data_IF_936173979802
#
_entry.id   IF_936173979802
#
_cell.length_a   1.000
_cell.length_b   1.000
_cell.length_c   1.000
_cell.angle_alpha   90.00
_cell.angle_beta   90.00
_cell.angle_gamma   90.00
#
_symmetry.space_group_name_H-M   'P 1'
#
loop_
_entity.id
_entity.type
_entity.pdbx_description
1 polymer ?
#
# COMPACT_ATOMS: atom_id res chain seq x y z
N UNK A 1 20.68 -6.19 -22.52
CA UNK A 1 20.90 -5.20 -22.04
C UNK A 1 19.42 -4.61 -21.67
N UNK A 2 19.09 -4.85 -20.00
CA UNK A 2 18.25 -4.07 -19.68
C UNK A 2 18.59 -3.46 -18.69
N UNK A 3 18.84 -2.31 -19.06
CA UNK A 3 19.17 -0.88 -17.57
C UNK A 3 17.95 -0.12 -17.54
N UNK A 4 16.86 -0.35 -17.19
CA UNK A 4 16.07 0.67 -17.10
C UNK A 4 15.66 0.52 -15.48
N UNK A 5 16.86 1.35 -14.74
CA UNK A 5 16.70 2.21 -13.57
C UNK A 5 15.27 2.96 -13.77
N UNK A 6 14.11 2.34 -13.53
CA UNK A 6 13.24 3.04 -12.57
C UNK A 6 13.93 4.52 -12.60
N UNK A 7 13.53 5.24 -13.77
CA UNK A 7 13.61 6.60 -13.61
C UNK A 7 12.64 7.75 -13.18
N UNK A 8 12.91 8.55 -12.26
CA UNK A 8 12.73 9.53 -11.60
C UNK A 8 11.13 10.11 -12.53
N UNK A 9 11.39 9.98 -13.64
CA UNK A 9 9.91 10.30 -15.13
C UNK A 9 9.19 9.20 -14.86
N UNK A 10 9.39 7.83 -14.06
CA UNK A 10 8.19 6.90 -14.30
C UNK A 10 7.46 6.86 -13.04
N UNK A 11 8.43 6.82 -11.79
CA UNK A 11 7.55 7.81 -10.55
C UNK A 11 6.54 9.01 -10.64
N UNK A 12 6.93 10.30 -11.67
CA UNK A 12 6.27 11.52 -11.77
C UNK A 12 5.23 11.21 -12.43
N UNK A 13 5.20 9.92 -13.66
CA UNK A 13 4.03 10.16 -13.71
C UNK A 13 2.76 9.23 -13.54
N UNK A 14 3.43 8.14 -12.72
CA UNK A 14 2.01 7.54 -11.87
C UNK A 14 1.96 8.53 -10.92
N UNK A 15 2.55 9.67 -9.77
CA UNK A 15 2.08 10.46 -9.24
C UNK A 15 1.15 11.47 -10.38
N UNK A 16 1.40 11.77 -11.45
CA UNK A 16 0.52 12.52 -12.12
C UNK A 16 -0.92 11.68 -11.89
N UNK A 17 -1.21 10.91 -12.25
CA UNK A 17 -2.30 9.84 -12.51
C UNK A 17 -3.23 10.18 -11.04
N UNK A 18 -2.24 9.51 -9.88
CA UNK A 18 -2.94 9.61 -8.46
C UNK A 18 -3.70 10.60 -8.19
N UNK A 19 -2.37 11.74 -8.44
CA UNK A 19 -2.82 13.17 -7.90
C UNK A 19 -4.05 13.66 -8.95
N UNK A 20 -3.62 13.45 -9.98
CA UNK A 20 -4.65 14.11 -11.43
C UNK A 20 -3.72 15.57 -11.19
N UNK A 21 -2.63 16.20 -10.55
CA UNK A 21 -2.28 17.23 -11.04
C UNK A 21 -0.92 16.64 -11.90
N UNK A 22 -1.29 17.25 -13.01
CA UNK A 22 -1.18 17.48 -14.67
C UNK A 22 0.37 18.25 -14.66
N UNK A 23 0.82 18.90 -13.59
CA UNK A 23 1.85 19.93 -13.60
C UNK A 23 3.18 20.04 -12.62
N UNK A 24 2.95 18.39 -11.51
CA UNK A 24 3.92 18.35 -10.73
C UNK A 24 5.43 18.65 -10.81
N UNK A 25 5.89 19.43 -10.25
CA UNK A 25 7.59 20.04 -10.67
C UNK A 25 8.43 19.03 -10.34
N UNK A 26 8.15 18.91 -9.16
CA UNK A 26 8.64 17.99 -7.85
C UNK A 26 8.08 16.80 -7.70
N UNK A 27 9.03 15.88 -7.03
CA UNK A 27 8.62 14.96 -6.17
C UNK A 27 7.46 15.06 -4.83
N UNK A 28 7.24 15.97 -4.98
CA UNK A 28 6.31 16.73 -3.72
C UNK A 28 5.01 17.65 -4.17
N UNK A 29 3.82 16.40 -3.88
CA UNK A 29 2.73 16.55 -4.19
C UNK A 29 1.81 18.09 -4.01
N UNK A 30 1.05 19.16 -5.00
CA UNK A 30 0.17 20.19 -5.05
C UNK A 30 -0.83 19.42 -5.42
N UNK A 31 -2.11 18.69 -4.90
CA UNK A 31 -3.51 18.71 -5.19
C UNK A 31 -4.40 20.18 -6.35
N UNK A 32 -4.63 19.77 -6.73
CA UNK A 32 -6.03 20.99 -7.06
C UNK A 32 -6.76 21.17 -6.37
N UNK A 33 -7.36 22.12 -6.10
CA UNK A 33 -8.24 23.16 -5.22
C UNK A 33 -9.46 22.41 -4.68
N UNK A 34 -10.17 21.56 -5.59
CA UNK A 34 -11.51 20.99 -5.45
C UNK A 34 -11.32 19.42 -5.06
N UNK A 35 -11.76 19.62 -3.58
CA UNK A 35 -12.13 18.21 -2.97
C UNK A 35 -13.34 17.39 -3.08
N UNK A 36 -14.15 17.66 -3.82
CA UNK A 36 -15.48 17.64 -4.19
C UNK A 36 -15.39 16.04 -4.72
N UNK A 37 -14.40 15.90 -5.93
CA UNK A 37 -14.66 14.83 -6.57
C UNK A 37 -12.92 13.83 -6.46
N UNK A 38 -12.74 13.82 -5.20
CA UNK A 38 -11.20 13.03 -4.83
C UNK A 38 -11.37 11.24 -4.79
N UNK A 39 -10.98 10.77 -5.72
CA UNK A 39 -10.92 9.52 -5.49
C UNK A 39 -10.07 8.93 -4.09
N UNK A 40 -10.26 7.85 -3.80
CA UNK A 40 -9.83 7.00 -2.69
C UNK A 40 -8.27 7.84 -2.41
N UNK A 41 -7.12 7.25 -3.48
CA UNK A 41 -5.77 8.01 -3.38
C UNK A 41 -5.42 9.34 -2.99
N UNK A 42 -6.66 10.26 -4.06
CA UNK A 42 -6.17 11.66 -3.64
C UNK A 42 -7.04 11.82 -2.44
N UNK A 43 -8.07 11.51 -2.09
CA UNK A 43 -8.10 11.50 -0.29
C UNK A 43 -7.01 11.65 0.84
N UNK A 44 -6.43 10.12 0.64
CA UNK A 44 -5.05 9.93 1.17
C UNK A 44 -4.07 11.00 0.61
N UNK A 45 -3.83 11.54 -0.67
CA UNK A 45 -2.51 12.37 -0.64
C UNK A 45 -2.74 13.63 0.05
N UNK A 46 -4.23 13.77 0.05
CA UNK A 46 -4.94 15.37 1.10
C UNK A 46 -4.09 15.81 1.79
N UNK A 47 -3.82 14.61 3.35
CA UNK A 47 -3.21 14.36 4.30
C UNK A 47 -1.78 14.72 4.37
N UNK A 48 -1.65 15.09 3.03
CA UNK A 48 0.20 15.48 2.84
C UNK A 48 0.12 17.10 2.94
N UNK A 49 -0.74 17.20 2.41
CA UNK A 49 -1.07 19.20 2.01
C UNK A 49 -1.70 19.76 3.10
N UNK A 50 -0.80 20.73 2.79
CA UNK A 50 -0.93 21.76 4.76
C UNK A 50 0.24 22.44 4.98
N UNK A 51 0.23 24.08 5.58
CA UNK A 51 0.93 24.46 6.24
C UNK A 51 2.28 23.52 7.36
N UNK A 52 1.14 22.44 7.92
CA UNK A 52 1.77 21.88 9.31
C UNK A 52 1.46 20.53 8.79
N UNK A 53 1.18 19.99 7.68
CA UNK A 53 1.34 18.66 7.05
C UNK A 53 2.54 18.17 6.96
N UNK A 54 2.85 16.91 7.42
CA UNK A 54 4.25 16.26 6.46
C UNK A 54 4.40 15.91 5.33
N UNK A 55 5.35 16.48 4.71
CA UNK A 55 5.36 15.90 3.44
C UNK A 55 6.00 14.98 2.54
N UNK A 56 5.55 14.60 1.53
CA UNK A 56 5.18 13.17 1.32
C UNK A 56 6.24 13.11 -0.07
N UNK A 57 7.42 12.15 -0.33
CA UNK A 57 8.35 11.64 -1.38
C UNK A 57 8.51 11.08 -1.66
N UNK A 58 8.68 10.91 -2.80
CA UNK A 58 8.77 9.64 -3.98
C UNK A 58 9.78 9.04 -4.52
N UNK A 59 10.66 7.76 -4.61
CA UNK A 59 11.86 7.62 -5.53
C UNK A 59 11.63 6.05 -5.86
N UNK A 60 11.97 5.93 -6.80
CA UNK A 60 13.06 4.39 -7.02
C UNK A 60 14.63 4.22 -6.48
N UNK A 61 14.67 3.23 -5.66
CA UNK A 61 15.65 2.79 -5.35
C UNK A 61 15.87 1.14 -5.36
N UNK A 62 17.17 0.56 -5.34
CA UNK A 62 17.32 -0.51 -5.26
C UNK A 62 17.05 -1.72 -3.41
N UNK A 63 15.94 -1.78 -3.97
CA UNK A 63 16.04 -2.53 -2.09
C UNK A 63 16.16 -4.10 -2.41
N UNK A 64 17.02 -4.78 -2.70
CA UNK A 64 17.17 -5.72 -2.81
C UNK A 64 16.01 -6.63 -3.64
N UNK A 65 16.00 -7.84 -3.24
CA UNK A 65 14.70 -8.74 -3.82
C UNK A 65 13.99 -9.46 -2.65
N UNK A 66 13.60 -8.19 -1.62
CA UNK A 66 12.81 -9.05 -0.29
C UNK A 66 11.53 -8.20 -0.32
N UNK A 67 11.88 -6.80 -1.13
CA UNK A 67 10.73 -5.67 -0.63
C UNK A 67 10.67 -5.11 -2.32
N UNK A 68 9.09 -4.81 -2.48
CA UNK A 68 8.54 -4.47 -3.97
C UNK A 68 8.52 -3.17 -3.32
N UNK A 69 8.10 -2.62 -2.52
CA UNK A 69 8.32 -1.10 -2.17
C UNK A 69 8.61 -1.14 -0.40
N UNK A 70 8.95 0.14 -0.14
CA UNK A 70 8.92 0.79 1.54
C UNK A 70 8.70 1.80 1.84
N UNK A 71 7.92 2.33 2.53
CA UNK A 71 7.76 4.27 3.32
C UNK A 71 8.80 3.99 4.35
N UNK A 72 9.80 5.16 4.80
CA UNK A 72 10.49 5.27 5.69
C UNK A 72 10.82 6.78 5.96
N UNK A 73 11.56 7.13 6.73
CA UNK A 73 11.35 8.27 7.67
C UNK A 73 12.57 9.08 8.32
N UNK A 74 13.25 9.45 8.30
CA UNK A 74 14.92 9.89 8.55
C UNK A 74 14.52 11.29 9.65
N UNK A 75 13.37 11.88 9.38
CA UNK A 75 13.37 13.15 10.50
C UNK A 75 12.21 13.37 11.35
N UNK A 76 11.73 11.89 11.96
CA UNK A 76 10.95 11.68 12.79
C UNK A 76 9.51 11.82 11.84
N UNK A 77 8.89 11.25 10.63
CA UNK A 77 7.90 11.58 9.98
C UNK A 77 7.37 12.72 10.09
N UNK A 78 8.48 13.94 9.65
CA UNK A 78 8.02 15.16 8.70
C UNK A 78 8.46 15.03 7.24
N UNK A 79 9.16 14.39 6.50
CA UNK A 79 9.49 13.74 5.49
C UNK A 79 8.75 12.63 5.52
N UNK A 80 7.65 11.85 4.72
CA UNK A 80 7.53 10.00 4.74
C UNK A 80 8.42 10.43 3.23
N UNK A 81 9.02 9.29 2.63
CA UNK A 81 9.60 8.77 1.97
C UNK A 81 9.37 7.34 1.51
N UNK A 82 8.24 7.44 0.04
CA UNK A 82 7.90 6.17 -0.23
C UNK A 82 8.73 5.69 -1.52
N UNK A 83 9.40 4.86 -1.30
CA UNK A 83 10.48 4.10 -2.14
C UNK A 83 9.34 2.88 -3.12
N UNK A 84 9.96 2.83 -4.21
CA UNK A 84 9.38 1.88 -4.99
C UNK A 84 10.86 1.01 -5.65
N UNK A 85 10.92 -0.63 -5.85
CA UNK A 85 11.79 -1.02 -5.75
C UNK A 85 12.57 -1.40 -7.26
N UNK A 86 13.18 -0.27 -7.66
CA UNK A 86 13.75 -0.59 -9.26
C UNK A 86 14.10 -1.60 -10.33
N UNK A 87 14.30 -2.78 -9.10
CA UNK A 87 13.99 -4.44 -9.94
C UNK A 87 12.90 -5.10 -10.54
N UNK A 88 12.03 -3.81 -10.09
CA UNK A 88 10.34 -4.43 -10.29
C UNK A 88 10.17 -4.43 -12.26
N UNK A 89 9.82 -4.87 -13.16
CA UNK A 89 10.10 -5.18 -14.59
C UNK A 89 8.73 -4.70 -15.38
N UNK A 90 7.63 -4.86 -14.36
CA UNK A 90 5.98 -4.04 -15.05
C UNK A 90 5.38 -2.72 -13.87
N UNK A 91 5.10 -1.71 -15.35
CA UNK A 91 4.87 -0.64 -14.62
C UNK A 91 3.27 -0.78 -13.76
N UNK A 92 2.10 -1.89 -13.71
CA UNK A 92 1.33 -2.46 -13.57
C UNK A 92 2.04 -2.50 -11.77
N UNK A 93 3.08 -2.97 -11.73
CA UNK A 93 3.22 -3.49 -10.43
C UNK A 93 3.82 -2.74 -9.64
N UNK A 94 4.63 -1.48 -10.31
CA UNK A 94 5.05 -0.27 -9.94
C UNK A 94 4.11 0.53 -9.37
N UNK A 95 2.96 1.07 -10.20
CA UNK A 95 2.20 1.69 -9.60
C UNK A 95 1.20 1.12 -8.65
N UNK A 96 0.87 -0.09 -8.71
CA UNK A 96 -0.03 -0.89 -7.65
C UNK A 96 0.94 -0.78 -6.26
N UNK A 97 2.25 -1.01 -6.12
CA UNK A 97 3.53 -1.05 -5.15
C UNK A 97 3.25 0.70 -4.57
N UNK A 98 3.48 1.23 -5.67
CA UNK A 98 3.40 3.03 -5.11
C UNK A 98 2.07 3.15 -3.78
N UNK A 99 1.09 3.41 -4.36
CA UNK A 99 0.03 3.03 -3.96
C UNK A 99 -0.83 2.64 -2.55
N UNK A 100 -0.23 0.96 -2.95
CA UNK A 100 0.04 0.21 -1.36
C UNK A 100 1.07 0.82 -0.46
N UNK A 101 2.07 1.64 -1.03
CA UNK A 101 2.83 2.16 0.27
C UNK A 101 2.53 3.46 0.48
N UNK A 102 1.54 4.28 -0.38
CA UNK A 102 0.56 5.04 0.15
C UNK A 102 -0.16 5.19 1.18
N UNK A 103 -0.57 4.26 1.51
CA UNK A 103 -1.67 3.26 2.58
C UNK A 103 -0.60 3.51 3.59
N UNK A 104 0.13 2.80 3.82
CA UNK A 104 1.64 2.20 4.81
C UNK A 104 1.77 4.22 5.47
N UNK A 105 2.00 5.08 4.13
CA UNK A 105 2.35 6.37 4.62
C UNK A 105 0.96 7.29 5.53
N UNK A 106 0.03 6.86 4.98
CA UNK A 106 -1.17 7.36 5.59
C UNK A 106 -1.59 6.91 7.17
N UNK A 107 -1.31 5.82 7.08
CA UNK A 107 -1.50 5.12 8.67
C UNK A 107 -0.48 5.37 9.46
N UNK A 108 0.63 5.63 8.81
CA UNK A 108 1.70 5.91 9.57
C UNK A 108 1.58 7.76 10.08
N UNK A 109 0.92 8.28 9.44
CA UNK A 109 1.10 9.84 9.68
C UNK A 109 0.00 9.79 10.69
N UNK A 110 -1.10 8.86 11.06
CA UNK A 110 -2.04 9.29 11.96
C UNK A 110 -1.24 8.14 13.64
N UNK A 111 -0.24 7.23 13.53
CA UNK A 111 -0.17 6.86 14.55
C UNK A 111 1.18 7.57 14.82
N UNK A 112 1.71 8.39 14.20
CA UNK A 112 3.06 9.43 14.86
C UNK A 112 2.06 10.45 15.75
N UNK A 113 0.88 10.88 14.96
CA UNK A 113 0.18 11.73 15.69
C UNK A 113 0.04 11.19 17.40
N UNK A 114 -0.14 10.14 17.48
CA UNK A 114 -0.24 9.29 19.31
C UNK A 114 0.77 8.84 19.57
N UNK A 115 2.13 9.11 19.13
CA UNK A 115 3.41 8.62 20.24
C UNK A 115 3.18 7.30 19.76
N UNK A 116 2.48 6.38 18.96
CA UNK A 116 2.81 5.46 18.87
C UNK A 116 3.73 4.34 17.82
N UNK A 117 4.10 5.39 17.21
CA UNK A 117 5.31 4.60 16.08
C UNK A 117 7.10 5.59 16.67
N UNK A 118 7.83 4.76 16.84
CA UNK A 118 9.84 4.94 16.59
C UNK A 118 9.88 4.65 14.93
N UNK A 119 11.15 6.28 14.66
CA UNK A 119 11.57 5.48 13.47
C UNK A 119 12.76 4.67 13.92
N UNK A 120 13.20 4.26 12.97
CA UNK A 120 14.92 3.16 13.35
C UNK A 120 15.87 4.83 12.66
N UNK A 121 16.43 5.08 13.23
CA UNK A 121 17.63 6.36 12.97
C UNK A 121 18.54 5.74 11.95
N UNK A 122 18.65 4.47 11.47
CA UNK A 122 19.55 4.06 10.71
C UNK A 122 18.82 3.82 9.33
N UNK A 123 18.16 3.04 9.47
CA UNK A 123 17.28 2.59 8.04
C UNK A 123 16.08 3.47 7.77
N UNK A 124 15.38 4.55 8.67
CA UNK A 124 14.36 5.08 8.55
C UNK A 124 12.88 4.09 8.47
N UNK A 125 12.82 3.11 8.97
CA UNK A 125 11.98 2.25 9.05
C UNK A 125 11.20 2.37 10.10
N UNK A 126 9.69 2.03 10.10
CA UNK A 126 8.69 3.10 11.17
C UNK A 126 8.80 1.71 11.90
N UNK A 127 9.04 1.93 13.29
CA UNK A 127 8.14 0.37 14.27
C UNK A 127 7.59 0.92 15.62
N UNK A 128 6.46 0.48 16.09
CA UNK A 128 5.62 0.59 17.14
C UNK A 128 6.68 0.98 18.17
N UNK A 129 5.90 1.94 18.77
CA UNK A 129 6.63 2.34 20.16
C UNK A 129 6.99 1.19 21.00
N UNK A 130 7.90 0.62 21.38
CA UNK A 130 8.28 -0.50 22.67
C UNK A 130 7.11 0.32 24.10
N UNK A 131 6.74 1.49 24.27
CA UNK A 131 5.68 1.88 25.50
C UNK A 131 4.10 1.48 24.63
N UNK A 132 3.83 0.99 23.76
CA UNK A 132 2.40 0.75 23.10
C UNK A 132 1.82 0.17 23.96
N UNK A 133 1.98 -0.69 25.14
CA UNK A 133 0.75 -1.04 26.03
C UNK A 133 0.20 -0.38 26.86
N UNK A 134 0.98 0.42 27.17
CA UNK A 134 1.07 1.65 28.19
C UNK A 134 -0.13 3.11 27.46
N UNK A 135 0.22 3.18 25.88
CA UNK A 135 0.03 4.24 25.44
C UNK A 135 -1.69 3.60 25.42
N UNK A 136 -1.50 2.31 25.21
CA UNK A 136 -3.47 1.81 24.65
C UNK A 136 -4.37 1.98 26.47
N UNK A 137 -2.74 1.27 27.19
CA UNK A 137 -4.45 1.40 28.68
C UNK A 137 -4.36 2.91 29.11
N UNK A 138 -3.26 4.37 28.49
CA UNK A 138 -3.67 5.51 28.90
C UNK A 138 -4.54 6.27 28.03
N UNK A 139 -4.98 6.10 26.68
CA UNK A 139 -5.72 6.88 25.83
C UNK A 139 -6.99 5.46 25.76
N UNK A 140 -8.05 6.46 25.99
CA UNK A 140 -9.61 6.01 25.14
C UNK A 140 -9.25 6.13 23.78
N UNK A 141 -8.95 5.52 23.08
CA UNK A 141 -9.19 5.42 21.60
C UNK A 141 -10.75 5.13 21.12
N UNK A 142 -11.57 4.46 21.70
CA UNK A 142 -12.70 4.08 21.40
C UNK A 142 -13.89 5.14 21.53
N UNK A 143 -13.60 6.27 21.43
CA UNK A 143 -14.03 7.90 21.20
C UNK A 143 -14.90 7.63 19.77
N UNK A 144 -15.77 8.41 19.43
CA UNK A 144 -16.13 7.92 17.71
C UNK A 144 -15.40 9.01 17.04
N UNK A 145 -14.10 9.01 17.39
CA UNK A 145 -12.88 10.21 16.42
C UNK A 145 -12.43 9.38 15.66
N UNK A 146 -12.76 9.64 14.30
CA UNK A 146 -12.09 8.74 13.32
C UNK A 146 -10.83 8.91 12.81
N UNK A 147 -10.05 10.54 13.52
CA UNK A 147 -8.89 10.43 13.46
C UNK A 147 -7.92 9.53 14.57
N UNK A 148 -8.73 8.66 15.31
CA UNK A 148 -8.34 8.00 16.23
C UNK A 148 -8.45 6.18 15.99
N UNK A 149 -9.29 6.16 15.17
CA UNK A 149 -9.86 4.99 14.82
C UNK A 149 -8.86 4.11 14.80
N UNK A 150 -7.26 4.10 13.78
CA UNK A 150 -6.35 3.34 13.48
C UNK A 150 -5.70 2.92 14.57
N UNK A 151 -5.41 4.33 15.84
CA UNK A 151 -4.81 4.14 16.96
C UNK A 151 -5.64 2.52 17.75
N UNK A 152 -7.01 3.00 17.87
CA UNK A 152 -7.93 2.06 18.50
C UNK A 152 -7.95 0.60 17.74
N UNK A 153 -7.65 0.70 16.85
CA UNK A 153 -7.50 -0.98 15.79
C UNK A 153 -6.04 -1.33 16.26
N UNK A 154 -4.87 -0.79 16.31
CA UNK A 154 -3.57 -1.35 17.08
C UNK A 154 -3.53 -1.77 18.70
N UNK A 155 -4.56 -0.80 19.24
CA UNK A 155 -4.83 -1.43 20.78
C UNK A 155 -5.03 -2.17 20.68
N UNK A 156 -6.29 -2.70 20.01
CA UNK A 156 -7.18 -3.67 19.87
C UNK A 156 -6.26 -4.89 19.94
N UNK A 157 -5.16 -5.11 18.94
CA UNK A 157 -4.71 -6.19 18.58
C UNK A 157 -3.38 -6.13 18.68
N UNK A 158 -2.77 -5.39 20.22
CA UNK A 158 -1.45 -5.39 20.25
C UNK A 158 -0.91 -6.33 20.49
N UNK A 159 -1.38 -7.52 21.18
CA UNK A 159 -1.29 -9.16 21.38
C UNK A 159 -1.17 -9.82 20.04
N UNK A 160 -1.32 -9.43 18.76
CA UNK A 160 -1.16 -10.11 18.03
C UNK A 160 -0.12 -9.21 17.25
N UNK A 161 0.26 -8.38 16.73
CA UNK A 161 1.29 -7.71 16.67
C UNK A 161 2.54 -7.43 17.33
N UNK A 162 2.38 -7.84 18.99
CA UNK A 162 3.53 -7.74 19.89
C UNK A 162 3.34 -8.92 20.56
N UNK A 163 4.53 -9.29 20.20
CA UNK A 163 4.97 -10.07 21.41
C UNK A 163 4.92 -10.22 22.77
N UNK A 164 3.97 -10.31 23.73
CA UNK A 164 3.36 -9.64 25.07
C UNK A 164 5.33 -9.63 25.96
N UNK A 165 5.74 -10.83 26.06
CA UNK A 165 6.49 -11.40 26.75
C UNK A 165 8.17 -10.76 26.38
N UNK A 166 8.63 -10.57 25.30
CA UNK A 166 9.80 -10.10 25.17
C UNK A 166 9.20 -8.73 24.52
N UNK A 167 8.22 -8.03 24.47
CA UNK A 167 7.57 -6.58 23.80
C UNK A 167 8.34 -6.23 22.16
N UNK A 168 8.59 -7.66 21.84
CA UNK A 168 8.97 -7.94 20.37
C UNK A 168 7.71 -7.60 19.35
N UNK A 169 8.14 -6.52 18.46
CA UNK A 169 7.29 -6.07 17.20
C UNK A 169 7.05 -7.41 16.27
N UNK A 170 6.27 -7.86 15.94
CA UNK A 170 6.31 -8.68 14.24
C UNK A 170 7.13 -7.78 13.01
N UNK A 171 7.93 -7.81 12.28
CA UNK A 171 8.53 -7.87 11.64
C UNK A 171 7.55 -6.91 10.21
N UNK A 172 6.34 -7.55 9.94
CA UNK A 172 5.27 -7.37 8.81
C UNK A 172 4.26 -6.75 10.18
N UNK A 173 4.22 -6.19 10.95
CA UNK A 173 3.46 -5.39 11.73
C UNK A 173 2.38 -4.76 10.68
N UNK A 174 2.64 -4.01 9.82
CA UNK A 174 1.96 -3.24 8.57
C UNK A 174 1.05 -4.22 7.94
N UNK A 175 1.47 -5.47 7.64
CA UNK A 175 1.02 -6.33 6.88
C UNK A 175 -0.36 -6.80 7.83
N UNK A 176 0.09 -7.35 8.94
CA UNK A 176 -0.64 -7.57 9.87
C UNK A 176 -2.16 -6.87 9.68
N UNK A 177 -2.22 -5.77 10.17
CA UNK A 177 -3.12 -5.12 9.57
C UNK A 177 -4.42 -5.12 8.77
N UNK A 178 -4.01 -5.35 7.44
CA UNK A 178 -4.68 -5.99 6.56
C UNK A 178 -5.22 -7.64 7.20
N UNK A 179 -5.10 -8.25 7.78
CA UNK A 179 -5.57 -9.17 8.12
C UNK A 179 -7.02 -9.34 9.36
N UNK A 180 -6.87 -7.98 9.88
CA UNK A 180 -7.74 -7.62 11.07
C UNK A 180 -9.24 -7.15 10.44
N UNK A 181 -10.07 -7.76 10.90
CA UNK A 181 -11.63 -7.70 11.06
C UNK A 181 -12.11 -6.39 11.00
N UNK A 182 -11.64 -5.37 11.16
CA UNK A 182 -11.65 -3.81 10.93
C UNK A 182 -10.98 -2.88 9.60
N UNK A 183 -9.99 -3.74 9.16
CA UNK A 183 -9.85 -3.05 7.88
C UNK A 183 -10.15 -4.13 6.74
N UNK A 184 -11.12 -3.45 5.84
CA UNK A 184 -12.01 -4.12 4.87
C UNK A 184 -11.12 -4.14 3.74
N UNK A 185 -9.78 -5.61 3.85
CA UNK A 185 -8.96 -5.49 2.50
C UNK A 185 -9.48 -5.78 1.09
N UNK A 186 -10.86 -6.48 0.94
CA UNK A 186 -11.56 -6.76 0.14
C UNK A 186 -12.13 -5.61 -0.72
N UNK A 187 -12.03 -4.24 -0.03
CA UNK A 187 -13.02 -3.13 -0.40
C UNK A 187 -11.75 -2.43 -0.75
N UNK A 188 -10.39 -2.39 0.14
CA UNK A 188 -9.61 -1.68 -0.48
C UNK A 188 -9.03 -2.11 -1.88
N UNK A 189 -8.87 -3.86 -1.77
CA UNK A 189 -8.29 -4.04 -2.92
C UNK A 189 -9.31 -4.20 -4.05
N UNK A 190 -10.33 -4.21 -4.15
CA UNK A 190 -11.42 -4.43 -5.42
C UNK A 190 -11.74 -2.53 -5.68
N UNK A 191 -11.38 -1.64 -4.94
CA UNK A 191 -10.82 -0.01 -5.18
C UNK A 191 -9.87 0.43 -5.90
N UNK A 192 -8.65 -0.92 -5.37
CA UNK A 192 -7.17 -0.61 -5.94
C UNK A 192 -7.03 -1.14 -7.32
N UNK A 193 -7.59 -2.16 -7.76
CA UNK A 193 -7.84 -2.64 -8.90
C UNK A 193 -8.53 -2.24 -10.08
N UNK A 194 -9.68 -1.70 -10.01
CA UNK A 194 -10.35 -1.19 -10.40
C UNK A 194 -9.61 0.37 -11.25
N UNK A 195 -9.06 1.12 -9.91
CA UNK A 195 -8.26 2.29 -10.00
C UNK A 195 -7.22 1.78 -11.39
N UNK A 196 -6.33 1.00 -10.94
CA UNK A 196 -5.45 0.25 -11.70
C UNK A 196 -6.33 0.05 -13.16
N UNK A 197 -7.14 -0.78 -13.07
CA UNK A 197 -7.58 -1.11 -14.50
C UNK A 197 -8.44 0.10 -15.25
N UNK A 198 -8.82 1.07 -14.65
CA UNK A 198 -9.37 1.95 -15.73
C UNK A 198 -8.03 3.44 -15.76
N UNK A 199 -6.86 3.47 -15.01
CA UNK A 199 -5.50 4.58 -15.09
C UNK A 199 -4.62 3.90 -15.46
N UNK A 200 -4.44 2.58 -15.60
CA UNK A 200 -3.03 1.89 -15.94
C UNK A 200 -2.87 2.29 -17.53
N UNK A 201 -2.00 2.24 -18.16
CA UNK A 201 -1.73 2.39 -19.41
C UNK A 201 -1.08 0.90 -20.41
N UNK A 202 -2.27 0.78 -20.50
CA UNK A 202 -2.15 -0.78 -21.09
C UNK A 202 -1.48 -1.22 -22.59
N UNK A 203 -1.06 -0.10 -23.13
CA UNK A 203 -0.70 -0.23 -24.34
C UNK A 203 0.73 0.39 -24.24
N UNK A 204 1.49 0.58 -22.94
CA UNK A 204 3.42 0.75 -22.22
C UNK A 204 3.73 -0.28 -22.02
N UNK A 205 2.93 -1.46 -21.80
CA UNK A 205 3.06 -2.96 -21.55
C UNK A 205 3.25 -3.73 -22.47
N UNK A 206 4.78 -4.37 -22.62
CA UNK A 206 5.10 -4.56 -23.65
C UNK A 206 4.42 -5.82 -24.36
N UNK A 207 3.72 -5.77 -25.57
CA UNK A 207 3.09 -6.85 -26.15
C UNK A 207 3.27 -8.70 -25.98
N UNK A 208 4.76 -8.90 -25.90
CA UNK A 208 4.64 -10.04 -25.26
C UNK A 208 3.89 -10.45 -23.81
N UNK A 209 4.23 -9.41 -22.89
CA UNK A 209 3.45 -9.28 -21.51
C UNK A 209 2.01 -9.44 -21.55
N UNK A 210 1.40 -8.75 -22.26
CA UNK A 210 -0.47 -8.37 -22.71
C UNK A 210 -0.65 -9.66 -23.48
N UNK A 211 0.11 -10.66 -23.71
CA UNK A 211 -0.14 -12.25 -24.63
C UNK A 211 -0.35 -12.77 -23.63
N UNK A 212 0.89 -12.53 -22.95
CA UNK A 212 1.01 -14.08 -21.81
C UNK A 212 -0.36 -13.80 -20.59
N UNK A 213 -0.26 -12.07 -20.19
CA UNK A 213 -1.70 -12.24 -19.39
C UNK A 213 -2.68 -12.48 -19.95
N UNK A 214 -3.15 -12.12 -21.24
CA UNK A 214 -4.28 -12.57 -21.92
C UNK A 214 -4.79 -13.93 -21.84
N UNK A 215 -3.82 -14.82 -22.31
CA UNK A 215 -3.31 -16.51 -22.58
C UNK A 215 -3.90 -16.76 -20.91
N UNK A 216 -3.55 -16.61 -19.84
CA UNK A 216 -3.66 -16.78 -18.47
C UNK A 216 -4.79 -16.57 -17.97
N UNK A 217 -5.70 -15.51 -18.25
CA UNK A 217 -6.74 -14.66 -17.51
C UNK A 217 -7.73 -14.32 -18.46
N UNK A 218 -7.55 -14.95 -19.85
CA UNK A 218 -8.93 -14.92 -20.66
C UNK A 218 -9.23 -13.63 -20.98
N UNK A 219 -10.45 -13.13 -21.21
CA UNK A 219 -11.10 -12.23 -21.95
C UNK A 219 -10.98 -10.85 -21.23
N UNK A 220 -11.41 -11.00 -19.89
CA UNK A 220 -11.09 -10.04 -18.81
C UNK A 220 -9.82 -9.66 -17.93
N UNK A 221 -8.56 -9.87 -18.67
CA UNK A 221 -7.50 -10.16 -17.98
C UNK A 221 -7.14 -8.78 -17.25
N UNK A 222 -6.75 -8.23 -17.95
CA UNK A 222 -6.53 -6.47 -17.55
C UNK A 222 -7.30 -6.82 -16.15
N UNK A 223 -8.26 -6.45 -15.81
CA UNK A 223 -9.09 -6.57 -14.43
C UNK A 223 -8.44 -7.52 -13.76
N UNK A 224 -8.43 -8.94 -13.78
CA UNK A 224 -7.66 -9.84 -12.96
C UNK A 224 -6.35 -9.60 -12.93
N UNK A 225 -5.33 -8.82 -13.87
CA UNK A 225 -4.18 -8.81 -13.65
C UNK A 225 -3.78 -7.47 -12.58
N UNK A 226 -4.94 -6.14 -12.58
CA UNK A 226 -5.13 -5.32 -11.75
C UNK A 226 -5.15 -6.10 -10.30
N UNK A 227 -6.33 -7.15 -10.45
CA UNK A 227 -6.67 -7.70 -8.83
C UNK A 227 -5.47 -8.18 -8.05
N UNK A 228 -4.42 -9.03 -9.54
CA UNK A 228 -3.44 -9.65 -8.78
C UNK A 228 -2.33 -9.30 -8.14
N UNK A 229 -1.77 -7.99 -8.83
CA UNK A 229 -0.88 -7.05 -8.40
C UNK A 229 -0.99 -6.62 -7.17
N UNK A 230 -2.40 -5.60 -7.41
CA UNK A 230 -2.92 -5.40 -5.90
C UNK A 230 -2.68 -6.28 -4.51
N UNK A 231 -3.30 -7.40 -4.89
CA UNK A 231 -2.83 -8.90 -3.51
C UNK A 231 -1.66 -9.08 -4.31
N UNK A 232 -0.61 -8.79 -4.84
CA UNK A 232 0.95 -9.17 -4.58
C UNK A 232 1.53 -8.18 -3.16
N UNK A 233 1.21 -7.02 -3.68
CA UNK A 233 2.04 -6.22 -2.27
C UNK A 233 1.41 -7.30 -0.79
N UNK A 234 -0.27 -8.03 -0.38
CA UNK A 234 -0.37 -8.63 0.31
C UNK A 234 0.68 -10.14 0.35
N UNK A 235 1.56 -10.58 -0.32
CA UNK A 235 1.72 -11.92 -0.63
C UNK A 235 2.38 -12.75 0.68
N UNK A 236 3.06 -11.86 1.63
CA UNK A 236 3.85 -12.97 3.16
C UNK A 236 1.96 -12.59 4.18
N UNK A 237 1.05 -12.67 3.77
CA UNK A 237 -0.44 -12.69 4.36
C UNK A 237 -0.89 -13.90 4.69
N UNK A 238 -1.53 -14.20 5.45
CA UNK A 238 -2.85 -15.08 4.89
C UNK A 238 -3.76 -14.57 4.21
N UNK A 239 -4.42 -13.47 4.35
CA UNK A 239 -5.40 -13.22 3.21
C UNK A 239 -4.62 -13.30 1.90
N UNK A 240 -3.56 -12.54 1.83
CA UNK A 240 -3.17 -13.26 0.05
C UNK A 240 -3.17 -14.75 -0.20
N UNK A 241 -2.83 -15.61 0.62
CA UNK A 241 -2.97 -17.32 0.33
C UNK A 241 -4.77 -17.73 0.21
N UNK A 242 -5.21 -16.65 1.14
CA UNK A 242 -6.67 -17.53 1.17
C UNK A 242 -7.49 -16.78 -0.31
N UNK A 243 -7.23 -15.94 -0.61
CA UNK A 243 -7.64 -15.08 -1.83
C UNK A 243 -6.52 -16.25 -3.02
N UNK A 244 -5.68 -16.53 -2.75
CA UNK A 244 -4.89 -17.14 -4.17
C UNK A 244 -5.98 -18.43 -4.56
N UNK A 245 -6.25 -19.18 -3.58
CA UNK A 245 -6.63 -20.70 -3.19
C UNK A 245 -8.00 -20.01 -4.30
N UNK A 246 -8.72 -19.16 -4.01
CA UNK A 246 -10.06 -18.65 -4.45
C UNK A 246 -10.11 -18.46 -6.17
N UNK A 247 -8.84 -18.47 -6.91
CA UNK A 247 -8.62 -17.79 -8.36
C UNK A 247 -8.67 -18.76 -8.95
N UNK A 248 -8.23 -20.34 -8.71
CA UNK A 248 -8.17 -21.05 -9.91
C UNK A 248 -6.65 -21.09 -11.06
N UNK A 249 -6.16 -19.85 -10.79
CA UNK A 249 -4.97 -19.92 -11.49
C UNK A 249 -3.74 -20.90 -11.32
N UNK A 250 -3.82 -21.84 -11.09
CA UNK A 250 -2.83 -22.86 -11.54
C UNK A 250 -1.42 -22.53 -12.19
N UNK A 251 -0.85 -21.85 -11.41
CA UNK A 251 0.71 -22.03 -11.77
C UNK A 251 0.83 -20.51 -12.53
N UNK A 252 0.69 -19.39 -11.70
CA UNK A 252 1.80 -18.08 -12.29
C UNK A 252 3.18 -18.64 -12.03
N UNK A 253 3.50 -18.82 -13.53
CA UNK A 253 6.09 -18.30 -13.31
C UNK A 253 5.76 -17.35 -13.29
N UNK A 254 5.79 -16.49 -11.96
CA UNK A 254 6.46 -15.42 -11.53
C UNK A 254 7.80 -16.28 -10.93
N UNK A 255 9.08 -16.23 -11.98
CA UNK A 255 9.95 -15.87 -10.87
C UNK A 255 10.44 -15.35 -9.56
N UNK A 256 9.12 -15.35 -8.86
CA UNK A 256 8.88 -14.86 -7.40
C UNK A 256 9.62 -16.54 -7.01
N UNK A 257 10.91 -16.14 -6.93
CA UNK A 257 11.78 -16.91 -6.02
C UNK A 257 11.08 -17.96 -5.35
N UNK A 258 11.27 -19.81 -5.52
CA UNK A 258 10.53 -20.29 -4.68
C UNK A 258 10.65 -20.69 -2.93
N UNK A 259 11.31 -19.61 -2.28
CA UNK A 259 11.38 -18.99 -0.99
C UNK A 259 10.30 -18.78 -0.40
N UNK A 260 8.84 -18.61 -0.85
CA UNK A 260 7.75 -18.54 -0.27
C UNK A 260 7.10 -19.80 0.59
N UNK A 261 7.59 -20.91 0.08
CA UNK A 261 6.43 -22.87 0.51
C UNK A 261 6.25 -22.88 1.82
N UNK A 262 7.31 -22.09 2.93
CA UNK A 262 7.41 -22.19 4.05
C UNK A 262 6.65 -21.66 5.22
N UNK A 263 5.94 -21.14 5.06
CA UNK A 263 5.00 -20.31 5.85
C UNK A 263 4.21 -21.06 6.90
N UNK A 264 4.99 -21.32 7.97
CA UNK A 264 3.44 -22.29 8.78
C UNK A 264 2.28 -21.24 9.57
N UNK A 265 1.32 -21.50 9.85
CA UNK A 265 0.07 -21.28 10.83
C UNK A 265 -0.87 -20.52 10.80
N UNK A 266 -2.10 -21.83 10.79
CA UNK A 266 -3.91 -21.52 11.26
C UNK A 266 -4.89 -20.70 10.94
N UNK A 267 -5.61 -21.18 10.91
CA UNK A 267 -7.05 -20.54 10.93
C UNK A 267 -7.59 -20.17 11.86
N UNK A 268 -8.75 -19.47 11.83
CA UNK A 268 -9.72 -19.13 12.62
C UNK A 268 -10.43 -17.93 12.20
N UNK A 269 -11.93 -18.41 11.86
CA UNK A 269 -13.36 -17.43 11.80
C UNK A 269 -13.09 -16.35 11.77
N UNK A 270 -14.75 -15.96 10.51
CA UNK A 270 -15.36 -15.01 10.32
C UNK A 270 -16.37 -14.26 11.40
N UNK A 271 -16.66 -12.87 10.79
CA UNK A 271 -18.07 -12.28 11.56
C UNK A 271 -17.56 -11.08 12.02
N UNK A 272 -18.54 -10.29 11.88
CA UNK A 272 -18.55 -9.45 10.52
C UNK A 272 -18.51 -8.12 10.43
N UNK A 273 -18.74 -7.54 9.18
CA UNK A 273 -18.47 -5.75 8.60
C UNK A 273 -18.96 -4.69 9.38
N UNK A 274 -17.79 -3.88 9.80
CA UNK A 274 -18.48 -1.76 9.24
C UNK A 274 -18.16 -1.72 8.05
N UNK A 275 -18.83 -0.97 7.29
CA UNK A 275 -18.42 -0.38 6.01
C UNK A 275 -17.76 0.81 6.03
N UNK A 276 -16.97 1.10 5.43
CA UNK A 276 -16.42 2.17 4.51
C UNK A 276 -16.89 2.08 3.34
N UNK A 277 -17.85 3.07 3.33
CA UNK A 277 -18.65 3.32 2.49
C UNK A 277 -17.87 4.65 0.85
N UNK A 278 -17.51 3.82 -0.24
CA UNK A 278 -16.60 3.66 -1.02
C UNK A 278 -17.16 4.12 -2.92
N UNK A 279 -18.48 4.90 -2.50
CA UNK A 279 -19.32 4.32 -3.51
C UNK A 279 -19.10 5.62 -4.74
N UNK A 280 -18.21 6.19 -4.81
CA UNK A 280 -18.63 7.09 -5.47
C UNK A 280 -16.85 7.29 -6.55
N UNK A 281 -17.24 6.37 -7.69
CA UNK A 281 -15.72 6.29 -8.70
C UNK A 281 -16.14 6.99 -9.75
N UNK A 282 -15.82 8.10 -10.68
CA UNK A 282 -15.67 8.47 -11.93
C UNK A 282 -14.59 8.76 -12.73
N UNK A 283 -14.10 8.28 -13.83
CA UNK A 283 -13.13 8.27 -14.32
C UNK A 283 -12.11 9.37 -14.94
N UNK A 284 -10.82 9.70 -14.37
CA UNK A 284 -10.29 10.87 -14.97
C UNK A 284 -9.56 10.31 -16.66
N UNK A 285 -9.89 10.69 -17.64
CA UNK A 285 -8.93 10.42 -18.54
C UNK A 285 -7.90 11.04 -19.11
N UNK A 286 -6.46 10.47 -18.86
CA UNK A 286 -5.60 11.07 -19.69
C UNK A 286 -4.09 10.23 -20.11
N UNK A 287 -3.77 10.41 -20.96
CA UNK A 287 -2.65 9.59 -21.64
C UNK A 287 -1.45 9.81 -21.16
N UNK A 288 -0.13 9.53 -20.46
CA UNK A 288 0.81 10.28 -20.26
C UNK A 288 1.52 10.46 -21.90
N UNK A 289 2.44 11.09 -22.67
CA UNK A 289 2.94 11.64 -23.80
C UNK A 289 4.50 11.45 -23.51
#
# INVERSE_FOLDING_TARGET
MIDETLNNTDVKCILQKISGDTNLSDNKITLPANPANDNLFQKMLRKFNGTNAPSIAFKGENLGTNYLGQTRSFDNGNILEIVINTNNTSNLFNEATLIHELLHAFMLNDLKNWHMLQWDPATGVPTLAYNLPTICENNDFNSNIPEEHLAAVICMHIKKIMNLQTGEIHPYWMEEIFGLPYFDTQTYADALANFLHQNHDWNNETQGWQTNMANQFGFNWKYEVSEYATMTALMKTNYFHNWLNTKDIANFPLQVNDRYKNFPYYTQNFIPKGSFDLSVLIPAKDSCN
#
